data_IF_036376055838
#
_entry.id   IF_036376055838
#
_cell.length_a   1.000
_cell.length_b   1.000
_cell.length_c   1.000
_cell.angle_alpha   90.00
_cell.angle_beta   90.00
_cell.angle_gamma   90.00
#
_symmetry.space_group_name_H-M   'P 1'
#
loop_
_entity.id
_entity.type
_entity.pdbx_description
1 polymer ?
#
# COMPACT_ATOMS: atom_id res chain seq x y z
N UNK A 1 14.92 -6.39 -2.20
CA UNK A 1 14.38 -5.20 -3.33
C UNK A 1 15.01 -4.02 -2.98
N UNK A 2 15.11 -2.82 -3.62
CA UNK A 2 15.19 -1.69 -3.11
C UNK A 2 14.10 -0.68 -2.92
N UNK A 3 14.31 -0.01 -1.77
CA UNK A 3 13.65 0.96 -0.89
C UNK A 3 12.95 1.89 -2.35
N UNK A 4 14.03 2.56 -3.07
CA UNK A 4 13.69 3.14 -4.51
C UNK A 4 12.65 2.73 -5.64
N UNK A 5 12.74 1.08 -5.72
CA UNK A 5 11.80 0.62 -6.52
C UNK A 5 10.77 0.53 -6.05
N UNK A 6 10.59 0.07 -4.74
CA UNK A 6 8.97 0.30 -3.90
C UNK A 6 8.43 1.84 -4.27
N UNK A 7 9.10 2.56 -4.06
CA UNK A 7 8.12 4.41 -3.61
C UNK A 7 8.16 4.65 -5.23
N UNK A 8 8.59 3.77 -6.71
CA UNK A 8 8.32 4.11 -7.74
C UNK A 8 7.12 3.47 -7.79
N UNK A 9 6.73 1.92 -7.96
CA UNK A 9 5.44 1.38 -7.60
C UNK A 9 4.75 1.49 -7.03
N UNK A 10 5.08 2.18 -5.64
CA UNK A 10 3.68 3.02 -4.75
C UNK A 10 3.33 4.34 -5.41
N UNK A 11 3.98 5.21 -5.85
CA UNK A 11 3.91 6.27 -6.46
C UNK A 11 2.95 6.29 -7.76
N UNK A 12 3.33 5.18 -8.67
CA UNK A 12 2.83 4.97 -10.17
C UNK A 12 1.12 3.90 -9.51
N UNK A 13 1.05 3.45 -8.45
CA UNK A 13 -0.86 2.64 -7.85
C UNK A 13 -1.38 3.50 -6.92
N UNK A 14 -0.51 5.23 -6.57
CA UNK A 14 -1.23 5.88 -5.54
C UNK A 14 -2.79 5.65 -5.61
N UNK A 15 -3.00 5.83 -6.53
CA UNK A 15 -4.32 6.85 -7.50
C UNK A 15 -5.17 5.60 -7.41
N UNK A 16 -4.72 4.49 -7.97
CA UNK A 16 -5.63 3.24 -7.76
C UNK A 16 -5.97 2.75 -6.76
N UNK A 17 -4.69 2.33 -6.13
CA UNK A 17 -4.84 1.94 -4.47
C UNK A 17 -5.92 3.02 -3.53
N UNK A 18 -5.80 4.15 -3.33
CA UNK A 18 -6.68 5.08 -2.77
C UNK A 18 -8.27 4.92 -3.21
N UNK A 19 -8.60 4.53 -4.48
CA UNK A 19 -9.66 4.65 -5.00
C UNK A 19 -10.12 3.13 -4.27
N UNK A 20 -9.43 1.47 -4.56
CA UNK A 20 -10.06 0.66 -3.91
C UNK A 20 -10.66 1.08 -2.08
N UNK A 21 -9.47 1.70 -1.60
CA UNK A 21 -9.87 2.01 -0.08
C UNK A 21 -10.63 2.45 -0.02
N UNK A 22 -10.83 3.92 -0.47
CA UNK A 22 -11.75 4.60 -0.52
C UNK A 22 -13.68 3.70 -0.65
N UNK A 23 -13.26 2.59 -1.73
CA UNK A 23 -15.02 1.90 -2.37
C UNK A 23 -15.11 0.89 -0.85
N UNK A 24 -13.63 0.69 -0.17
CA UNK A 24 -13.84 -0.49 1.27
C UNK A 24 -14.48 0.06 2.33
N UNK A 25 -13.69 1.15 2.80
CA UNK A 25 -14.67 2.44 3.74
C UNK A 25 -15.49 3.20 3.45
N UNK A 26 -15.85 3.39 2.13
CA UNK A 26 -16.60 4.18 2.43
C UNK A 26 -16.22 5.92 2.87
N UNK A 27 -15.08 5.97 3.31
CA UNK A 27 -14.75 7.52 3.87
C UNK A 27 -13.45 8.07 3.10
N UNK A 28 -13.07 9.12 2.67
CA UNK A 28 -12.04 9.15 1.61
C UNK A 28 -11.05 9.52 2.61
N UNK A 29 -11.40 10.31 3.83
CA UNK A 29 -10.25 10.50 5.03
C UNK A 29 -10.02 9.27 5.46
N UNK A 30 -10.36 8.45 5.84
CA UNK A 30 -9.91 7.05 6.28
C UNK A 30 -9.40 6.30 4.99
N UNK A 31 -9.64 6.52 3.54
CA UNK A 31 -8.69 6.24 3.01
C UNK A 31 -7.76 6.22 2.87
N UNK A 32 -7.07 7.98 2.75
CA UNK A 32 -6.09 8.31 2.96
C UNK A 32 -5.51 7.92 3.76
N UNK A 33 -6.03 7.45 5.23
CA UNK A 33 -5.21 7.18 6.47
C UNK A 33 -4.23 5.73 6.16
N UNK A 34 -5.45 4.64 5.59
CA UNK A 34 -4.97 3.86 5.39
C UNK A 34 -3.91 3.43 4.52
N UNK A 35 -4.12 4.34 3.07
CA UNK A 35 -3.10 4.66 2.33
C UNK A 35 -1.66 5.09 2.66
N UNK A 36 -1.63 5.77 3.39
CA UNK A 36 -0.46 6.15 4.72
C UNK A 36 0.00 4.49 5.38
N UNK A 37 -0.49 4.50 5.98
CA UNK A 37 -0.08 2.91 6.42
C UNK A 37 0.13 2.08 6.26
N UNK A 38 -0.30 1.92 4.55
CA UNK A 38 0.22 0.99 3.83
C UNK A 38 1.77 0.88 3.26
N UNK A 39 1.99 1.75 3.05
CA UNK A 39 3.38 2.99 2.52
C UNK A 39 3.95 2.40 4.06
N UNK A 40 3.83 2.75 5.10
CA UNK A 40 4.70 2.41 6.30
C UNK A 40 5.29 0.77 6.39
N UNK A 41 4.16 0.23 6.35
CA UNK A 41 4.28 -1.02 6.83
C UNK A 41 4.61 -2.28 5.49
N UNK A 42 4.71 -1.46 4.37
CA UNK A 42 5.57 -2.03 3.42
C UNK A 42 7.01 -2.35 3.26
N UNK A 43 7.42 -0.33 3.57
CA UNK A 43 8.53 -0.51 3.67
C UNK A 43 9.40 -1.25 5.02
N UNK A 44 8.46 -0.93 5.95
CA UNK A 44 9.12 -1.94 7.24
C UNK A 44 9.65 -3.16 6.62
N UNK A 45 8.23 -3.72 6.03
CA UNK A 45 8.22 -5.48 5.14
C UNK A 45 9.50 -5.18 4.80
N UNK A 46 9.73 -4.85 3.66
CA UNK A 46 10.61 -4.54 2.98
C UNK A 46 12.55 -4.60 3.71
N UNK A 47 12.31 -4.22 4.40
CA UNK A 47 13.77 -3.69 5.79
C UNK A 47 13.73 -5.29 6.25
N UNK A 48 12.72 -5.61 6.25
CA UNK A 48 12.77 -7.25 7.25
C UNK A 48 13.00 -8.77 6.08
N UNK A 49 12.55 -8.75 5.28
CA UNK A 49 12.82 -9.64 4.36
C UNK A 49 12.65 -9.52 2.90
N UNK A 50 12.93 -10.31 1.73
CA UNK A 50 12.68 -10.09 0.68
C UNK A 50 11.22 -10.49 0.04
N UNK A 51 10.64 -9.22 -1.04
CA UNK A 51 9.47 -9.63 -1.63
C UNK A 51 9.15 -9.59 -2.87
N UNK A 52 8.67 -10.88 -2.93
CA UNK A 52 9.01 -11.32 -4.30
C UNK A 52 8.04 -10.39 -5.44
N UNK A 53 6.69 -10.51 -5.01
CA UNK A 53 5.46 -9.61 -6.08
C UNK A 53 4.86 -8.77 -5.18
N UNK A 54 6.15 -7.56 -5.36
CA UNK A 54 5.50 -5.88 -4.61
C UNK A 54 4.59 -5.89 -5.13
N UNK A 55 3.48 -5.37 -6.14
CA UNK A 55 2.60 -4.27 -6.20
C UNK A 55 1.59 -5.37 -5.82
N UNK A 56 1.25 -6.70 -5.93
CA UNK A 56 -0.08 -7.49 -5.42
C UNK A 56 0.40 -8.06 -3.77
N UNK A 57 1.64 -7.41 -2.88
CA UNK A 57 1.85 -7.50 -1.92
C UNK A 57 1.66 -6.09 -1.29
N UNK A 58 1.89 -4.48 -1.95
CA UNK A 58 0.95 -3.40 -1.86
C UNK A 58 -0.43 -3.49 -1.40
N UNK A 59 -1.34 -4.24 -2.10
CA UNK A 59 -2.67 -3.94 -2.83
C UNK A 59 -3.05 -5.21 -1.55
N UNK A 60 -2.37 -6.11 -1.05
CA UNK A 60 -3.28 -7.17 -0.25
C UNK A 60 -3.09 -6.79 0.75
N UNK A 61 -1.50 -5.98 1.60
CA UNK A 61 -1.33 -5.03 2.52
C UNK A 61 -2.58 -3.62 2.86
N UNK A 62 -3.31 -3.12 2.16
CA UNK A 62 -3.81 -1.89 1.87
C UNK A 62 -5.38 -2.69 2.07
N UNK A 63 -5.84 -3.80 1.50
CA UNK A 63 -6.55 -4.63 1.43
C UNK A 63 -7.37 -4.75 2.92
N UNK A 64 -6.23 -5.71 3.55
CA UNK A 64 -5.88 -6.07 4.93
C UNK A 64 -6.08 -5.11 6.06
N UNK A 65 -5.89 -3.87 6.19
CA UNK A 65 -6.32 -2.84 6.41
C UNK A 65 -6.94 -2.33 6.27
N UNK A 66 -7.98 -2.32 5.92
CA UNK A 66 -9.78 -1.91 5.16
C UNK A 66 -10.71 -2.82 5.90
N UNK A 67 -10.26 -4.25 6.09
CA UNK A 67 -10.72 -5.36 6.69
C UNK A 67 -11.28 -5.31 8.13
#
# INVERSE_FOLDING_TARGET
MSQSRFNHVFLTQRTSLLRTLERMVNNHSTAEDLLQETYLRVTRALSERAIDHLEPFVFQTARNLAL
#
